data_IF_872122142996
#
_entry.id   IF_872122142996
#
_cell.length_a   1.000
_cell.length_b   1.000
_cell.length_c   1.000
_cell.angle_alpha   90.00
_cell.angle_beta   90.00
_cell.angle_gamma   90.00
#
_symmetry.space_group_name_H-M   'P 1'
#
loop_
_entity.id
_entity.type
_entity.pdbx_description
1 polymer ?
#
# COMPACT_ATOMS: atom_id res chain seq x y z
N UNK A 1 -19.51 -3.50 1.56
CA UNK A 1 -18.98 -3.18 2.66
C UNK A 1 -17.73 -3.68 3.02
N UNK A 2 -16.75 -3.12 3.47
CA UNK A 2 -15.51 -3.34 3.51
C UNK A 2 -15.39 -4.17 4.59
N UNK A 3 -14.62 -5.05 5.16
CA UNK A 3 -14.70 -5.64 6.24
C UNK A 3 -13.17 -6.00 6.49
N UNK A 4 -12.52 -5.45 7.85
CA UNK A 4 -11.64 -4.84 8.21
C UNK A 4 -10.94 -5.62 9.77
N UNK A 5 -9.96 -6.78 9.71
CA UNK A 5 -9.46 -6.92 10.96
C UNK A 5 -7.97 -6.41 11.11
N UNK A 6 -8.15 -6.02 12.28
CA UNK A 6 -6.13 -5.86 12.62
C UNK A 6 -5.66 -6.43 13.77
N UNK A 7 -4.07 -7.12 13.91
CA UNK A 7 -3.65 -7.08 15.05
C UNK A 7 -2.91 -6.52 15.28
N UNK A 8 -2.70 -5.89 16.34
CA UNK A 8 -1.88 -4.73 16.56
C UNK A 8 -0.58 -4.93 17.81
N UNK A 9 0.74 -4.92 17.74
CA UNK A 9 1.36 -5.00 18.79
C UNK A 9 0.99 -3.95 19.71
N UNK A 10 1.57 -4.11 21.29
CA UNK A 10 1.62 -3.28 22.34
C UNK A 10 2.59 -2.18 22.27
N UNK A 11 2.60 -1.03 22.56
CA UNK A 11 2.85 0.26 22.10
C UNK A 11 4.50 -0.08 22.94
N UNK A 12 5.72 0.22 21.62
CA UNK A 12 6.82 0.61 22.34
C UNK A 12 7.22 1.56 23.30
N UNK A 13 7.77 0.63 24.43
CA UNK A 13 8.23 2.25 25.82
C UNK A 13 8.92 3.02 25.36
N UNK A 14 10.28 3.27 24.22
CA UNK A 14 10.67 4.50 23.42
C UNK A 14 9.83 5.21 22.62
N UNK A 15 8.99 4.60 21.73
CA UNK A 15 8.51 5.42 20.55
C UNK A 15 6.91 5.94 21.19
N UNK A 16 6.58 4.81 22.24
CA UNK A 16 4.75 5.09 22.45
C UNK A 16 4.17 4.64 21.41
N UNK A 17 4.33 3.42 20.36
CA UNK A 17 3.67 3.54 19.78
C UNK A 17 3.70 1.87 18.97
N UNK A 18 2.96 1.50 18.45
CA UNK A 18 3.08 -0.01 18.13
C UNK A 18 4.06 -0.16 16.78
N UNK A 19 5.18 -1.18 17.24
CA UNK A 19 6.21 -0.99 16.01
C UNK A 19 5.80 -2.11 14.78
N UNK A 20 4.38 -3.27 15.30
CA UNK A 20 4.10 -4.09 14.64
C UNK A 20 2.82 -4.01 14.14
N UNK A 21 2.56 -4.43 12.90
CA UNK A 21 1.00 -4.26 12.82
C UNK A 21 0.24 -5.34 11.98
N UNK A 22 -0.57 -5.89 12.06
CA UNK A 22 -0.85 -6.99 10.84
C UNK A 22 -2.81 -6.55 10.49
N UNK A 23 -2.77 -6.57 9.51
CA UNK A 23 -4.10 -5.84 8.81
C UNK A 23 -4.47 -6.60 7.82
N UNK A 24 -5.99 -7.71 7.91
CA UNK A 24 -6.45 -7.79 6.83
C UNK A 24 -7.85 -7.54 6.73
N UNK A 25 -8.27 -7.49 5.12
CA UNK A 25 -9.36 -6.78 5.07
C UNK A 25 -9.84 -7.78 3.53
N UNK A 26 -11.48 -7.68 3.78
CA UNK A 26 -12.26 -7.75 2.38
C UNK A 26 -12.56 -6.84 1.92
N UNK A 27 -12.49 -6.38 0.53
CA UNK A 27 -12.91 -5.71 -0.29
C UNK A 27 -14.44 -5.65 -0.42
N UNK A 28 -15.28 -4.44 -0.87
CA UNK A 28 -17.01 -4.85 -1.17
C UNK A 28 -17.13 -6.12 -2.44
N UNK A 29 -16.03 -6.45 -3.25
CA UNK A 29 -16.31 -7.26 -4.05
C UNK A 29 -15.39 -8.48 -3.67
N UNK A 30 -15.60 -8.90 -2.78
CA UNK A 30 -14.82 -9.90 -2.26
C UNK A 30 -13.87 -10.50 -2.74
N UNK A 31 -12.65 -9.21 -3.06
CA UNK A 31 -11.56 -9.70 -2.73
C UNK A 31 -10.21 -9.54 -1.30
N UNK A 32 -9.90 -10.48 -1.06
CA UNK A 32 -8.77 -9.97 0.03
C UNK A 32 -7.85 -9.78 0.11
N UNK A 33 -7.27 -8.69 0.76
CA UNK A 33 -5.59 -8.85 1.21
C UNK A 33 -5.17 -8.61 2.60
N UNK A 34 -3.92 -8.57 2.50
CA UNK A 34 -2.96 -9.10 4.27
C UNK A 34 -1.53 -7.94 3.76
N UNK A 35 -1.85 -7.49 4.74
CA UNK A 35 -0.84 -6.42 5.25
C UNK A 35 -0.31 -6.52 6.43
N UNK A 36 1.04 -7.08 6.25
CA UNK A 36 1.65 -6.97 7.62
C UNK A 36 3.44 -5.65 7.62
N UNK A 37 2.95 -5.27 8.39
CA UNK A 37 4.03 -4.32 8.49
C UNK A 37 4.77 -4.02 9.91
N UNK A 38 6.56 -3.87 10.18
CA UNK A 38 6.96 -4.37 10.91
C UNK A 38 8.44 -3.15 10.96
N UNK A 39 8.32 -1.67 11.67
CA UNK A 39 9.76 -1.46 12.19
C UNK A 39 10.80 -2.34 12.83
N UNK A 40 10.04 -3.32 13.13
CA UNK A 40 11.21 -4.54 13.63
C UNK A 40 12.17 -5.31 12.78
N UNK A 41 11.77 -5.16 10.97
CA UNK A 41 12.09 -5.79 9.96
C UNK A 41 13.49 -5.20 9.91
N UNK A 42 14.40 -6.27 9.77
CA UNK A 42 16.06 -6.34 9.20
C UNK A 42 15.92 -6.28 7.89
N UNK A 43 14.86 -6.62 6.96
CA UNK A 43 14.96 -7.01 5.42
C UNK A 43 14.09 -5.57 5.13
N UNK A 44 14.51 -4.75 4.17
CA UNK A 44 14.43 -3.25 3.63
C UNK A 44 13.29 -4.33 2.93
N UNK A 45 11.96 -4.70 2.52
CA UNK A 45 11.37 -5.27 1.95
C UNK A 45 9.91 -4.38 2.09
N UNK A 46 9.59 -4.39 0.20
CA UNK A 46 8.36 -3.34 0.18
C UNK A 46 7.55 -4.49 -0.78
N UNK A 47 7.46 -5.35 -0.88
CA UNK A 47 6.92 -6.56 -1.92
C UNK A 47 5.08 -6.45 -1.45
N UNK A 48 5.10 -6.91 -3.05
CA UNK A 48 3.24 -7.41 -2.91
C UNK A 48 3.50 -8.42 -3.83
N UNK A 49 2.21 -9.30 -3.51
CA UNK A 49 2.17 -10.81 -3.98
C UNK A 49 0.38 -10.12 -4.36
N UNK A 50 0.38 -10.06 -6.04
CA UNK A 50 -1.31 -9.99 -6.20
C UNK A 50 -0.97 -11.58 -6.68
N UNK A 51 -2.17 -12.08 -5.88
CA UNK A 51 -2.64 -13.73 -6.42
C UNK A 51 -3.89 -13.29 -7.38
N UNK A 52 -3.80 -13.64 -8.55
CA UNK A 52 -5.34 -13.40 -9.74
C UNK A 52 -5.87 -14.97 -9.92
N UNK A 53 -6.99 -15.45 -10.54
CA UNK A 53 -7.35 -16.81 -11.08
C UNK A 53 -6.45 -17.26 -12.06
N UNK A 54 -5.55 -16.72 -13.17
CA UNK A 54 -5.24 -16.65 -14.00
C UNK A 54 -3.40 -16.72 -13.54
N UNK A 55 -2.72 -15.72 -12.75
CA UNK A 55 -1.65 -16.22 -12.44
C UNK A 55 -1.47 -15.29 -10.74
N UNK A 56 0.10 -15.42 -10.99
CA UNK A 56 0.15 -14.73 -9.08
C UNK A 56 1.98 -14.17 -9.77
N UNK A 57 1.85 -12.54 -9.63
CA UNK A 57 2.78 -11.56 -9.33
C UNK A 57 3.35 -11.51 -8.13
N UNK A 58 4.40 -10.83 -8.42
CA UNK A 58 5.56 -10.25 -7.37
C UNK A 58 6.05 -9.20 -7.54
N UNK A 59 5.91 -8.45 -7.02
CA UNK A 59 6.58 -6.68 -7.14
C UNK A 59 7.69 -6.93 -6.10
N UNK A 60 9.08 -7.20 -6.34
CA UNK A 60 9.84 -7.29 -4.99
C UNK A 60 10.52 -6.36 -5.48
N UNK A 61 12.20 -5.62 -4.81
CA UNK A 61 12.88 -4.96 -5.13
C UNK A 61 12.53 -3.75 -6.47
N UNK A 62 11.42 -3.17 -6.30
CA UNK A 62 11.38 -2.33 -7.70
C UNK A 62 11.10 -2.87 -8.62
N UNK A 63 11.19 -4.86 -8.52
CA UNK A 63 11.14 -5.66 -10.37
C UNK A 63 9.43 -6.68 -10.05
N UNK A 64 8.94 -6.08 -10.83
CA UNK A 64 7.68 -6.95 -11.38
C UNK A 64 8.43 -8.59 -12.12
N UNK A 65 8.01 -9.09 -11.23
CA UNK A 65 7.94 -10.56 -11.73
C UNK A 65 6.48 -11.35 -11.73
N UNK A 66 6.78 -12.53 -13.07
CA UNK A 66 5.61 -13.27 -12.90
C UNK A 66 6.01 -15.14 -12.43
N UNK A 67 5.13 -16.01 -12.89
CA UNK A 67 5.41 -17.17 -11.92
C UNK A 67 6.53 -17.66 -12.40
N UNK A 68 7.34 -17.99 -11.44
CA UNK A 68 8.52 -18.78 -11.09
C UNK A 68 9.83 -17.68 -11.53
N UNK A 69 9.43 -16.36 -11.15
CA UNK A 69 10.38 -15.81 -10.51
C UNK A 69 11.31 -14.86 -11.62
N UNK A 70 10.31 -15.16 -13.20
CA UNK A 70 10.67 -14.33 -14.27
C UNK A 70 10.10 -13.22 -14.37
N UNK A 71 11.56 -11.98 -14.92
CA UNK A 71 10.69 -11.09 -14.98
C UNK A 71 10.10 -11.00 -15.73
N UNK A 72 8.71 -9.71 -14.94
CA UNK A 72 8.00 -9.70 -16.24
C UNK A 72 8.58 -8.41 -17.25
N UNK A 73 8.35 -8.12 -18.67
CA UNK A 73 8.16 -7.51 -19.60
C UNK A 73 7.01 -6.48 -19.15
N UNK A 74 7.30 -5.72 -19.03
CA UNK A 74 6.15 -4.57 -19.08
C UNK A 74 6.51 -3.24 -20.09
N UNK A 75 5.56 -3.62 -21.31
CA UNK A 75 5.60 -3.20 -22.61
C UNK A 75 6.02 -1.63 -22.36
N UNK A 76 7.17 -0.89 -23.23
CA UNK A 76 7.53 0.71 -22.44
C UNK A 76 7.86 0.99 -21.28
N UNK A 77 7.63 0.49 -20.65
CA UNK A 77 8.39 0.66 -19.08
C UNK A 77 10.31 0.97 -19.73
N UNK A 78 10.26 1.86 -19.65
CA UNK A 78 11.50 2.59 -19.42
C UNK A 78 11.91 3.00 -17.94
N UNK A 79 12.53 1.80 -17.18
CA UNK A 79 13.08 2.14 -15.66
C UNK A 79 14.45 2.95 -15.84
N UNK A 80 15.05 2.81 -16.82
CA UNK A 80 16.02 3.65 -16.65
C UNK A 80 16.19 5.28 -16.77
N UNK A 81 15.18 5.67 -17.43
CA UNK A 81 15.03 6.61 -18.12
C UNK A 81 14.13 7.56 -17.33
N UNK A 82 12.87 6.83 -16.39
CA UNK A 82 11.65 7.33 -16.53
C UNK A 82 12.20 8.84 -15.20
N UNK A 83 11.63 9.52 -14.94
CA UNK A 83 11.80 10.28 -14.23
C UNK A 83 11.06 9.87 -12.29
N UNK A 84 11.68 10.60 -11.20
CA UNK A 84 11.07 9.95 -10.14
C UNK A 84 10.03 9.86 -9.70
N UNK A 85 8.81 8.90 -9.54
CA UNK A 85 7.51 9.12 -9.26
C UNK A 85 7.05 10.65 -8.65
N UNK A 86 8.10 10.83 -7.60
CA UNK A 86 7.41 12.32 -6.87
C UNK A 86 7.52 13.49 -8.12
N UNK A 87 8.48 13.02 -9.11
CA UNK A 87 8.61 14.42 -10.48
C UNK A 87 7.26 13.82 -11.25
N UNK A 88 7.04 12.81 -11.32
CA UNK A 88 6.16 12.22 -11.78
C UNK A 88 4.36 12.75 -11.70
N UNK A 89 4.27 12.56 -10.26
CA UNK A 89 3.39 13.10 -9.61
C UNK A 89 3.13 14.83 -10.06
N UNK A 90 4.21 15.75 -9.42
CA UNK A 90 4.04 16.92 -9.31
C UNK A 90 3.75 17.27 -10.78
N UNK A 91 4.26 16.30 -12.06
CA UNK A 91 3.85 17.06 -12.89
C UNK A 91 2.46 17.12 -13.42
N UNK A 92 1.94 15.75 -12.78
CA UNK A 92 0.48 15.22 -13.22
C UNK A 92 -0.65 16.85 -12.10
N UNK A 93 -0.07 16.48 -11.29
CA UNK A 93 -0.98 17.88 -10.14
C UNK A 93 -0.50 19.27 -11.11
N UNK A 94 0.39 19.66 -11.46
CA UNK A 94 0.72 20.89 -12.19
C UNK A 94 -0.27 20.80 -13.85
N UNK A 95 0.25 19.67 -14.67
CA UNK A 95 -1.00 19.60 -15.43
C UNK A 95 -2.68 19.52 -15.63
N UNK A 96 -2.83 18.97 -14.53
CA UNK A 96 -4.30 19.24 -13.88
C UNK A 96 -5.04 20.51 -13.89
N UNK A 97 -4.16 21.13 -13.22
CA UNK A 97 -4.33 22.91 -12.84
C UNK A 97 -4.73 23.75 -14.10
N UNK A 98 -3.84 23.31 -15.21
CA UNK A 98 -3.40 24.48 -16.22
C UNK A 98 -4.95 23.42 -16.95
N UNK A 99 -5.41 22.55 -17.15
CA UNK A 99 -6.01 21.72 -18.05
C UNK A 99 -7.65 22.08 -17.46
N UNK A 100 -7.75 22.72 -16.01
CA UNK A 100 -9.24 22.37 -15.46
C UNK A 100 -9.42 20.97 -15.21
N UNK A 101 -8.74 19.99 -15.04
CA UNK A 101 -9.65 19.02 -14.73
C UNK A 101 -9.37 18.30 -13.62
N UNK A 102 -9.96 16.99 -13.15
CA UNK A 102 -9.04 15.87 -12.26
C UNK A 102 -7.54 15.95 -12.05
N UNK A 103 -7.20 15.95 -11.01
CA UNK A 103 -5.79 14.91 -11.04
C UNK A 103 -5.95 13.56 -10.71
N UNK A 104 -5.19 13.06 -11.54
CA UNK A 104 -5.24 11.46 -11.14
C UNK A 104 -5.35 10.50 -10.36
N UNK A 105 -5.01 11.20 -9.35
CA UNK A 105 -5.02 10.75 -7.79
C UNK A 105 -5.87 12.28 -7.35
N UNK A 106 -7.39 12.07 -6.70
CA UNK A 106 -7.58 12.80 -6.41
C UNK A 106 -8.43 12.47 -4.61
N UNK A 107 -8.46 13.50 -3.92
CA UNK A 107 -9.05 13.08 -2.19
C UNK A 107 -9.53 12.34 -2.43
N UNK A 108 -10.97 11.97 -3.09
CA UNK A 108 -11.65 10.98 -2.76
C UNK A 108 -11.47 9.78 -3.24
N UNK A 109 -10.46 10.14 -4.19
CA UNK A 109 -9.63 8.65 -4.11
C UNK A 109 -9.07 7.73 -3.08
N UNK A 110 -8.57 8.39 -2.43
CA UNK A 110 -7.63 7.90 -1.32
C UNK A 110 -8.85 7.61 -0.01
N UNK A 111 -9.69 8.39 -0.03
CA UNK A 111 -10.96 8.30 1.03
C UNK A 111 -10.84 6.62 1.50
N UNK A 112 -11.26 5.47 0.72
CA UNK A 112 -11.23 4.14 0.74
C UNK A 112 -10.44 3.86 2.08
N UNK A 113 -9.17 4.17 1.70
CA UNK A 113 -7.58 3.91 2.08
C UNK A 113 -7.88 4.29 3.64
N UNK A 114 -8.13 5.69 3.30
CA UNK A 114 -8.13 6.56 5.01
C UNK A 114 -8.87 5.90 6.02
N UNK A 115 -10.44 5.55 5.33
CA UNK A 115 -11.45 4.53 6.41
C UNK A 115 -11.04 3.04 6.69
N UNK A 116 -9.69 2.44 6.23
CA UNK A 116 -9.19 1.13 6.46
C UNK A 116 -8.56 1.78 7.86
N UNK A 117 -7.31 2.24 7.32
CA UNK A 117 -6.34 2.97 8.42
C UNK A 117 -7.09 3.36 9.35
N UNK A 118 -8.24 4.16 9.58
CA UNK A 118 -8.96 4.90 10.53
C UNK A 118 -9.74 3.54 11.49
N UNK A 119 -9.90 2.49 11.05
CA UNK A 119 -10.38 0.85 11.58
C UNK A 119 -9.52 0.78 12.40
N UNK A 120 -8.31 0.43 11.80
CA UNK A 120 -6.98 0.03 12.10
C UNK A 120 -6.35 0.56 13.43
N UNK A 121 -6.67 2.12 13.37
CA UNK A 121 -6.62 3.44 14.60
C UNK A 121 -6.99 2.79 15.74
N UNK A 122 -8.52 3.01 15.11
CA UNK A 122 -9.97 2.93 16.19
C UNK A 122 -9.35 1.67 17.63
N UNK A 123 -8.75 0.42 16.76
CA UNK A 123 -8.53 -1.07 17.20
C UNK A 123 -7.03 -0.81 17.98
N UNK A 124 -6.15 0.09 17.96
CA UNK A 124 -4.83 0.71 18.12
C UNK A 124 -5.09 1.30 19.50
N UNK A 125 -5.84 1.98 19.60
CA UNK A 125 -6.27 3.30 20.86
C UNK A 125 -7.28 3.03 21.83
N UNK A 126 -8.00 1.68 21.20
CA UNK A 126 -8.53 0.68 22.07
C UNK A 126 -7.44 0.05 22.77
N UNK A 127 -6.30 -0.43 22.78
CA UNK A 127 -5.47 -1.24 23.37
C UNK A 127 -3.96 -0.14 23.88
N UNK A 128 -4.31 1.01 24.12
CA UNK A 128 -3.46 1.94 24.57
C UNK A 128 -4.26 1.94 25.94
N UNK A 129 -3.10 1.99 27.04
CA UNK A 129 -3.48 2.17 28.49
C UNK A 129 -3.73 3.87 28.82
N UNK A 130 -4.80 4.28 29.12
CA UNK A 130 -5.70 5.47 29.68
C UNK A 130 -4.73 6.11 30.67
#
# INVERSE_FOLDING_TARGET
>A
QVEVASIIATPDASVGAPLDLSIVLRTADDRLATIAMSYNAHLSRYDYVLIGREDTMEIRDGNLKERHGVPAEVPGADTANSPSPVVLQNREFHASILEGRPPSISPDSVLPAMEVLQIAQDAADALAPR
#
